data_IF_809304586527
#
_entry.id   IF_809304586527
#
_cell.length_a   1.000
_cell.length_b   1.000
_cell.length_c   1.000
_cell.angle_alpha   90.00
_cell.angle_beta   90.00
_cell.angle_gamma   90.00
#
_symmetry.space_group_name_H-M   'P 1'
#
loop_
_entity.id
_entity.type
_entity.pdbx_description
1 polymer ?
#
# COMPACT_ATOMS: atom_id res chain seq x y z
N UNK A 1 42.33 46.47 13.04
CA UNK A 1 42.93 45.82 13.99
C UNK A 1 42.71 45.55 15.28
N UNK A 2 41.70 44.36 15.53
CA UNK A 2 41.32 44.19 17.04
C UNK A 2 41.20 43.17 17.24
N UNK A 3 41.68 42.26 17.62
CA UNK A 3 40.99 40.32 18.82
C UNK A 3 40.93 40.63 19.54
N UNK A 4 39.72 40.16 19.60
CA UNK A 4 38.76 39.62 20.95
C UNK A 4 38.53 38.38 21.55
N UNK A 5 38.57 37.41 22.59
CA UNK A 5 38.22 36.30 23.06
C UNK A 5 38.40 36.57 24.19
N UNK A 6 38.16 35.32 25.37
CA UNK A 6 36.92 34.17 25.52
C UNK A 6 36.35 35.47 27.04
N UNK A 7 35.43 34.13 27.55
CA UNK A 7 34.95 33.00 27.94
C UNK A 7 33.65 32.62 28.18
N UNK A 8 33.19 31.63 28.19
CA UNK A 8 32.53 30.80 29.08
C UNK A 8 31.78 29.52 29.28
N UNK A 9 32.50 28.64 30.66
CA UNK A 9 32.35 27.35 30.92
C UNK A 9 30.60 27.52 31.06
N UNK A 10 30.07 26.03 30.83
CA UNK A 10 29.28 25.82 32.02
C UNK A 10 29.16 23.86 31.63
N UNK A 11 29.13 23.12 32.30
CA UNK A 11 29.08 21.83 33.05
C UNK A 11 27.44 21.68 33.23
N UNK A 12 26.77 20.44 32.11
CA UNK A 12 25.47 20.19 32.77
C UNK A 12 25.86 18.68 32.86
N UNK A 13 25.34 18.34 34.23
CA UNK A 13 25.09 16.91 34.46
C UNK A 13 24.29 15.86 34.06
N UNK A 14 24.44 14.48 33.51
CA UNK A 14 23.80 13.48 33.33
C UNK A 14 23.31 12.81 34.57
N UNK A 15 22.30 13.09 34.57
CA UNK A 15 21.50 11.78 35.84
C UNK A 15 21.14 10.52 34.84
N UNK A 16 22.36 9.35 35.58
CA UNK A 16 22.31 7.51 35.20
C UNK A 16 20.63 7.14 35.73
N UNK A 17 19.94 6.90 34.80
CA UNK A 17 19.11 5.79 34.91
C UNK A 17 18.86 4.44 35.26
N UNK A 18 18.85 3.90 35.77
CA UNK A 18 18.88 2.56 35.92
C UNK A 18 17.29 1.94 35.83
N UNK A 19 17.73 1.07 35.06
CA UNK A 19 16.81 0.34 34.52
C UNK A 19 16.37 -1.05 35.78
N UNK A 20 15.72 -1.23 36.43
CA UNK A 20 15.53 -2.18 37.67
C UNK A 20 14.73 -3.23 36.54
N UNK A 21 15.81 -4.55 36.65
CA UNK A 21 15.29 -5.90 36.37
C UNK A 21 13.86 -6.37 37.05
N UNK A 22 12.40 -6.48 36.45
CA UNK A 22 11.22 -6.78 37.28
C UNK A 22 11.90 -8.81 36.90
N UNK A 23 11.89 -9.40 38.19
CA UNK A 23 11.94 -10.90 38.49
C UNK A 23 10.46 -11.32 38.57
N UNK A 24 10.13 -12.26 37.65
CA UNK A 24 9.03 -12.94 37.48
C UNK A 24 9.10 -14.02 39.10
N UNK A 25 7.58 -14.00 39.26
CA UNK A 25 7.63 -14.98 40.30
C UNK A 25 7.68 -16.07 40.23
N UNK A 26 8.34 -17.70 40.53
CA UNK A 26 7.79 -19.08 40.58
C UNK A 26 6.72 -19.52 41.08
N UNK A 27 6.28 -20.79 40.04
CA UNK A 27 4.95 -21.03 41.03
C UNK A 27 5.63 -22.08 42.18
N UNK A 28 4.27 -22.25 43.19
CA UNK A 28 3.90 -22.28 44.38
C UNK A 28 4.63 -24.02 44.62
N UNK A 29 5.79 -24.56 45.64
CA UNK A 29 5.57 -25.84 46.28
C UNK A 29 4.66 -25.86 46.97
N UNK A 30 3.71 -27.18 46.30
CA UNK A 30 3.30 -28.16 46.67
C UNK A 30 3.82 -29.37 47.62
N UNK A 31 3.98 -29.04 48.94
CA UNK A 31 4.20 -30.27 50.11
C UNK A 31 3.15 -31.11 49.80
N UNK A 32 3.67 -32.30 49.58
CA UNK A 32 3.65 -33.86 49.82
C UNK A 32 4.61 -34.54 50.72
N UNK A 33 4.38 -35.20 51.58
CA UNK A 33 4.98 -36.50 52.49
C UNK A 33 4.26 -37.38 52.98
N UNK A 34 5.54 -38.65 52.12
CA UNK A 34 5.42 -39.63 53.29
C UNK A 34 5.50 -40.53 52.43
N UNK A 35 6.44 -41.24 52.69
CA UNK A 35 7.07 -42.80 52.70
C UNK A 35 6.33 -43.76 51.47
N UNK A 36 7.48 -44.28 51.27
CA UNK A 36 8.13 -45.69 52.03
C UNK A 36 9.47 -46.21 50.80
N UNK A 37 10.38 -46.95 51.76
CA UNK A 37 11.61 -47.40 51.40
C UNK A 37 11.32 -48.80 50.41
N UNK A 38 11.68 -48.73 49.22
CA UNK A 38 12.58 -50.26 49.15
C UNK A 38 13.16 -50.17 47.89
N UNK A 39 14.44 -50.64 47.30
CA UNK A 39 15.10 -51.27 46.79
C UNK A 39 15.73 -50.48 45.35
N UNK A 40 17.04 -50.78 45.46
CA UNK A 40 18.01 -50.74 44.47
C UNK A 40 18.46 -51.51 43.34
N UNK A 41 19.34 -51.13 42.44
CA UNK A 41 19.52 -51.64 41.55
C UNK A 41 18.29 -51.63 40.11
N UNK A 42 18.17 -50.03 39.73
CA UNK A 42 18.06 -49.92 38.14
C UNK A 42 19.05 -49.41 37.68
N UNK A 43 19.43 -50.15 36.96
CA UNK A 43 21.03 -50.72 35.87
C UNK A 43 20.89 -49.45 34.67
N UNK A 44 21.39 -48.06 35.28
CA UNK A 44 21.49 -46.98 34.35
C UNK A 44 22.13 -47.27 33.08
N UNK A 45 21.34 -48.11 32.33
CA UNK A 45 22.62 -48.01 30.93
C UNK A 45 21.58 -46.58 30.19
N UNK A 46 22.75 -46.04 30.72
CA UNK A 46 23.37 -44.61 29.85
C UNK A 46 23.22 -44.72 28.55
N UNK A 47 22.18 -44.69 28.49
CA UNK A 47 21.80 -44.81 26.55
C UNK A 47 22.79 -43.54 25.84
N UNK A 48 23.82 -44.38 25.26
CA UNK A 48 24.94 -43.74 24.62
C UNK A 48 24.31 -42.83 23.95
N UNK A 49 24.50 -41.23 23.79
CA UNK A 49 23.56 -40.24 23.38
C UNK A 49 24.18 -40.43 21.73
N UNK A 50 23.07 -41.58 20.76
CA UNK A 50 23.22 -41.35 19.54
C UNK A 50 23.59 -40.21 18.80
N UNK A 51 25.39 -40.05 18.17
CA UNK A 51 25.85 -39.51 17.53
C UNK A 51 24.98 -38.77 16.77
N UNK A 52 24.65 -36.76 16.74
CA UNK A 52 23.81 -36.49 16.21
C UNK A 52 23.90 -36.78 14.35
N UNK A 53 22.53 -36.98 14.33
CA UNK A 53 22.87 -37.63 12.77
C UNK A 53 23.14 -36.47 11.87
N UNK A 54 24.06 -36.80 11.35
CA UNK A 54 24.66 -35.66 10.03
C UNK A 54 23.59 -35.31 8.86
N UNK A 55 22.85 -34.18 8.80
CA UNK A 55 21.75 -34.20 8.37
C UNK A 55 22.62 -33.73 6.76
N UNK A 56 21.85 -34.73 5.61
CA UNK A 56 22.06 -34.13 4.23
C UNK A 56 20.72 -33.49 3.28
N UNK A 57 20.63 -32.46 3.78
CA UNK A 57 18.90 -31.59 3.02
C UNK A 57 19.06 -31.50 2.20
N UNK A 58 18.11 -31.80 0.93
CA UNK A 58 18.36 -31.58 -0.66
C UNK A 58 16.91 -30.96 -1.04
N UNK A 59 16.92 -30.71 -1.74
CA UNK A 59 15.94 -29.77 -2.49
C UNK A 59 15.74 -29.79 -3.54
N UNK A 60 14.42 -30.36 -4.17
CA UNK A 60 14.02 -30.36 -5.39
C UNK A 60 12.67 -29.35 -5.51
N UNK A 61 12.49 -28.88 -7.25
CA UNK A 61 11.59 -28.12 -7.46
C UNK A 61 10.17 -29.06 -8.85
N UNK A 62 8.88 -28.46 -8.80
CA UNK A 62 8.25 -28.80 -9.66
C UNK A 62 8.60 -28.32 -10.90
N UNK A 63 9.23 -27.55 -11.09
CA UNK A 63 9.67 -27.08 -12.39
C UNK A 63 11.06 -26.14 -12.08
N UNK A 64 12.06 -26.89 -13.66
CA UNK A 64 13.07 -26.34 -13.23
C UNK A 64 13.75 -24.96 -14.17
N UNK A 65 12.42 -24.40 -15.04
CA UNK A 65 12.39 -23.21 -15.77
C UNK A 65 11.36 -22.24 -15.86
N UNK A 66 10.99 -21.39 -15.73
CA UNK A 66 9.99 -20.45 -16.17
C UNK A 66 10.18 -18.82 -16.42
N UNK A 67 9.24 -18.23 -16.41
CA UNK A 67 9.23 -16.84 -16.77
C UNK A 67 9.09 -16.31 -15.13
N UNK A 68 9.73 -14.94 -14.60
CA UNK A 68 8.89 -13.95 -13.72
C UNK A 68 7.57 -14.48 -13.12
N UNK A 69 7.29 -14.10 -12.09
CA UNK A 69 6.04 -14.66 -11.63
C UNK A 69 5.61 -15.83 -11.33
N UNK A 70 6.05 -16.62 -12.15
CA UNK A 70 6.13 -18.05 -11.96
C UNK A 70 5.62 -18.70 -10.84
N UNK A 71 4.58 -19.65 -11.04
CA UNK A 71 4.62 -20.67 -9.08
C UNK A 71 5.14 -21.54 -9.71
N UNK A 72 5.92 -22.17 -8.08
CA UNK A 72 7.35 -23.35 -8.69
C UNK A 72 6.71 -24.10 -6.95
N UNK A 73 6.53 -24.92 -6.67
CA UNK A 73 6.65 -25.47 -5.36
C UNK A 73 8.22 -26.24 -5.50
N UNK A 74 8.32 -25.61 -4.32
CA UNK A 74 10.11 -26.21 -3.23
C UNK A 74 9.38 -27.28 -2.52
N UNK A 75 10.18 -28.56 -2.58
CA UNK A 75 9.91 -29.61 -1.79
C UNK A 75 11.39 -29.81 -1.07
N UNK A 76 11.34 -30.03 -0.06
CA UNK A 76 12.78 -30.38 1.10
C UNK A 76 12.42 -31.49 1.58
N UNK A 77 13.61 -31.80 1.66
CA UNK A 77 13.83 -33.61 2.73
C UNK A 77 14.97 -33.53 3.00
N UNK A 78 15.38 -34.28 4.28
CA UNK A 78 16.25 -34.52 5.14
C UNK A 78 16.51 -33.11 5.60
N UNK A 79 15.62 -32.08 5.90
CA UNK A 79 15.89 -31.14 6.72
C UNK A 79 16.14 -31.64 8.49
N UNK A 80 17.01 -30.93 9.52
CA UNK A 80 16.29 -31.44 11.05
C UNK A 80 14.67 -31.12 11.10
N UNK A 81 14.52 -32.06 11.51
CA UNK A 81 13.13 -32.06 11.88
C UNK A 81 12.77 -31.16 12.66
N UNK A 82 11.52 -30.61 12.66
CA UNK A 82 10.72 -29.35 12.97
C UNK A 82 11.48 -27.74 13.22
N UNK A 83 12.33 -27.78 12.76
CA UNK A 83 13.43 -26.36 11.74
C UNK A 83 12.36 -25.42 11.25
N UNK A 84 12.73 -24.12 11.60
CA UNK A 84 12.95 -22.97 10.46
C UNK A 84 13.60 -23.64 9.28
N UNK A 85 13.30 -22.73 7.95
CA UNK A 85 13.88 -23.33 6.73
C UNK A 85 13.69 -21.72 6.31
N UNK A 86 14.86 -21.50 6.28
CA UNK A 86 14.85 -19.79 5.51
C UNK A 86 15.37 -19.94 3.84
N UNK A 87 14.58 -19.51 3.00
CA UNK A 87 14.67 -19.81 1.60
C UNK A 87 15.25 -18.36 1.22
N UNK A 88 16.03 -18.45 0.65
CA UNK A 88 16.67 -17.39 -0.39
C UNK A 88 17.74 -17.86 -2.09
N UNK A 89 16.99 -16.59 -2.70
CA UNK A 89 17.24 -16.29 -4.14
C UNK A 89 18.56 -15.86 -4.51
N UNK A 90 19.15 -16.03 -5.34
CA UNK A 90 20.31 -15.48 -5.89
C UNK A 90 21.58 -16.11 -7.07
N UNK A 91 22.12 -15.74 -7.00
CA UNK A 91 23.25 -15.87 -7.92
C UNK A 91 23.91 -17.33 -7.09
N UNK A 92 24.42 -18.54 -7.76
CA UNK A 92 25.55 -19.33 -6.96
C UNK A 92 26.25 -19.02 -6.17
N UNK A 93 26.96 -17.87 -6.63
CA UNK A 93 28.76 -17.23 -6.49
C UNK A 93 28.07 -16.29 -5.33
N UNK A 94 26.47 -15.55 -5.07
CA UNK A 94 26.70 -14.48 -4.20
C UNK A 94 25.67 -14.85 -3.45
N UNK A 95 25.03 -16.28 -3.00
CA UNK A 95 24.38 -16.40 -2.27
C UNK A 95 25.47 -16.56 -0.78
N UNK A 96 24.79 -15.51 0.63
CA UNK A 96 25.33 -16.00 1.46
C UNK A 96 24.31 -15.75 2.92
N UNK A 97 25.38 -15.94 3.90
CA UNK A 97 23.81 -16.18 5.44
C UNK A 97 23.65 -13.86 5.30
N UNK A 98 24.04 -13.29 4.58
CA UNK A 98 23.96 -11.74 4.43
C UNK A 98 23.07 -11.70 3.46
N UNK A 99 22.07 -12.51 2.13
CA UNK A 99 21.77 -12.54 1.14
C UNK A 99 20.06 -12.44 2.14
N UNK A 100 19.34 -11.73 1.56
CA UNK A 100 17.62 -11.39 2.05
C UNK A 100 17.10 -13.04 2.27
N UNK A 101 15.97 -12.78 3.51
CA UNK A 101 15.22 -14.17 3.03
C UNK A 101 13.90 -13.56 2.34
N UNK A 102 14.07 -14.43 1.15
CA UNK A 102 13.17 -14.28 0.34
C UNK A 102 11.97 -15.12 0.98
N UNK A 103 12.03 -16.07 1.29
CA UNK A 103 10.58 -16.83 1.93
C UNK A 103 11.12 -17.91 3.01
N UNK A 104 9.74 -18.10 3.68
CA UNK A 104 9.90 -19.24 5.04
C UNK A 104 9.25 -20.21 5.21
N UNK A 105 9.83 -21.34 5.98
CA UNK A 105 8.79 -22.13 6.08
C UNK A 105 9.27 -23.21 7.39
N UNK A 106 8.53 -24.15 7.46
CA UNK A 106 9.33 -25.03 8.77
C UNK A 106 9.18 -26.35 7.89
N UNK A 107 10.07 -27.22 7.98
CA UNK A 107 10.59 -28.35 8.18
C UNK A 107 9.34 -29.55 9.21
N UNK A 108 8.75 -30.45 8.55
CA UNK A 108 8.12 -31.11 9.62
C UNK A 108 9.03 -32.01 10.08
N UNK A 109 8.16 -33.46 11.02
CA UNK A 109 8.94 -33.98 12.23
C UNK A 109 9.74 -34.96 11.60
N UNK A 110 9.82 -35.21 9.92
CA UNK A 110 10.11 -35.91 9.23
C UNK A 110 11.41 -35.54 8.40
N UNK A 111 11.61 -33.73 8.80
CA UNK A 111 12.51 -33.08 8.36
C UNK A 111 12.05 -32.90 6.33
N UNK A 112 10.98 -32.70 6.22
CA UNK A 112 10.25 -32.66 4.89
C UNK A 112 9.48 -31.55 4.80
N UNK A 113 9.44 -30.27 3.72
CA UNK A 113 8.66 -29.38 3.96
C UNK A 113 8.26 -29.22 2.17
N UNK A 114 6.73 -28.43 2.14
CA UNK A 114 6.52 -28.12 0.57
C UNK A 114 5.98 -26.68 0.71
N UNK A 115 6.62 -26.03 0.01
CA UNK A 115 6.42 -24.36 -0.71
C UNK A 115 6.16 -24.35 -1.59
N UNK A 116 5.42 -23.26 -1.71
CA UNK A 116 4.57 -22.40 -3.15
C UNK A 116 5.30 -21.21 -3.13
N UNK A 117 5.91 -21.00 -4.52
CA UNK A 117 7.09 -19.87 -4.10
C UNK A 117 6.53 -19.45 -6.06
N UNK A 118 6.02 -17.66 -5.74
CA UNK A 118 5.96 -17.23 -6.92
C UNK A 118 7.67 -16.03 -7.26
N UNK A 119 7.84 -16.79 -8.33
CA UNK A 119 9.27 -16.32 -8.90
C UNK A 119 9.04 -14.69 -8.91
N UNK A 120 10.27 -13.66 -8.29
CA UNK A 120 10.27 -12.24 -8.29
C UNK A 120 9.85 -11.48 -9.73
N UNK A 121 9.59 -11.00 -10.21
CA UNK A 121 9.88 -9.95 -11.54
C UNK A 121 11.24 -9.11 -11.32
N UNK A 122 11.50 -8.60 -10.02
CA UNK A 122 13.05 -8.32 -10.26
C UNK A 122 13.54 -8.66 -9.22
N UNK A 123 15.19 -8.99 -9.38
CA UNK A 123 15.86 -9.56 -8.84
C UNK A 123 16.67 -8.76 -6.82
N UNK A 124 15.81 -9.56 -5.70
CA UNK A 124 16.13 -9.12 -4.59
C UNK A 124 17.81 -9.71 -4.80
N UNK A 125 18.42 -8.87 -3.66
CA UNK A 125 18.26 -7.82 -2.66
C UNK A 125 17.86 -6.35 -3.57
N UNK A 126 18.15 -5.71 -4.36
CA UNK A 126 18.35 -4.84 -5.01
C UNK A 126 17.46 -4.20 -6.47
N UNK A 127 16.44 -4.98 -5.87
CA UNK A 127 15.14 -5.05 -7.16
C UNK A 127 15.91 -4.32 -8.14
N UNK A 128 17.17 -4.76 -8.77
CA UNK A 128 17.70 -5.10 -9.92
C UNK A 128 16.92 -5.22 -11.28
N UNK A 129 16.94 -5.18 -12.74
CA UNK A 129 16.88 -5.78 -14.07
C UNK A 129 17.29 -7.30 -13.88
N UNK A 130 16.49 -8.04 -13.87
CA UNK A 130 17.73 -9.45 -14.07
C UNK A 130 18.35 -9.02 -15.65
N UNK A 131 19.13 -9.75 -15.91
CA UNK A 131 19.89 -9.57 -17.18
C UNK A 131 18.66 -9.61 -17.96
N UNK A 132 18.94 -9.68 -19.80
CA UNK A 132 17.99 -9.62 -20.40
C UNK A 132 18.15 -11.34 -21.29
N UNK A 133 18.93 -12.27 -20.52
CA UNK A 133 19.47 -13.32 -20.87
C UNK A 133 18.82 -14.26 -19.86
N UNK A 134 18.58 -15.66 -20.45
CA UNK A 134 18.27 -16.56 -19.90
C UNK A 134 18.88 -16.73 -18.44
N UNK A 135 18.40 -16.56 -17.27
CA UNK A 135 19.67 -16.49 -16.28
C UNK A 135 19.21 -17.52 -14.74
N UNK A 136 20.92 -18.59 -14.61
CA UNK A 136 20.31 -19.45 -13.45
C UNK A 136 20.10 -19.01 -12.43
N UNK A 137 18.76 -18.88 -11.78
CA UNK A 137 18.67 -18.44 -10.20
C UNK A 137 18.96 -20.27 -9.68
N UNK A 138 20.07 -19.72 -8.38
CA UNK A 138 19.92 -20.61 -7.03
C UNK A 138 19.38 -20.27 -6.09
N UNK A 139 18.59 -21.26 -5.60
CA UNK A 139 17.15 -21.15 -4.25
C UNK A 139 18.05 -22.26 -3.68
N UNK A 140 18.73 -21.34 -2.26
CA UNK A 140 19.42 -21.72 -1.08
C UNK A 140 18.10 -21.70 0.22
N UNK A 141 18.11 -23.06 0.51
CA UNK A 141 17.48 -23.53 1.72
C UNK A 141 18.41 -23.96 2.62
N UNK A 142 18.20 -23.01 3.85
CA UNK A 142 18.93 -23.06 5.31
C UNK A 142 17.79 -23.03 6.55
N UNK A 143 18.33 -23.73 7.45
CA UNK A 143 17.55 -24.78 8.92
C UNK A 143 18.81 -23.67 9.86
N UNK A 144 18.21 -22.74 10.06
CA UNK A 144 19.46 -22.42 11.00
C UNK A 144 19.17 -23.16 12.84
N UNK A 145 19.71 -24.25 12.94
CA UNK A 145 19.79 -25.38 13.78
C UNK A 145 20.43 -24.65 15.11
N UNK A 146 19.43 -25.20 16.50
CA UNK A 146 20.35 -24.72 17.77
C UNK A 146 21.52 -26.07 17.87
N UNK A 147 22.41 -25.74 17.36
CA UNK A 147 24.09 -26.72 17.53
C UNK A 147 24.78 -27.27 16.14
N UNK A 148 25.58 -27.61 15.38
CA UNK A 148 26.31 -28.27 13.96
C UNK A 148 24.92 -28.05 13.05
N UNK A 149 25.29 -26.84 12.47
CA UNK A 149 24.27 -26.25 11.45
C UNK A 149 24.50 -27.13 10.32
N UNK A 150 23.54 -27.89 9.75
CA UNK A 150 23.03 -28.51 8.69
C UNK A 150 23.80 -28.05 7.55
N UNK A 151 24.29 -28.38 6.30
CA UNK A 151 24.82 -27.59 5.30
C UNK A 151 23.33 -27.43 4.64
N UNK A 152 23.43 -26.22 3.98
CA UNK A 152 22.40 -25.37 3.02
C UNK A 152 22.13 -26.50 1.94
N UNK A 153 21.08 -26.23 1.59
CA UNK A 153 20.60 -27.22 -0.24
C UNK A 153 20.41 -26.23 -1.08
N UNK A 154 20.66 -26.72 -2.28
CA UNK A 154 20.71 -26.05 -3.05
C UNK A 154 19.71 -26.63 -3.99
N UNK A 155 19.05 -25.77 -5.27
CA UNK A 155 18.16 -26.10 -6.42
C UNK A 155 18.59 -25.23 -7.51
N UNK A 156 18.62 -25.74 -8.85
CA UNK A 156 19.04 -24.84 -9.57
C UNK A 156 17.50 -24.17 -10.27
N UNK A 157 17.42 -23.40 -11.13
CA UNK A 157 16.21 -22.73 -11.74
C UNK A 157 16.61 -21.58 -12.66
N UNK A 158 15.80 -21.96 -13.81
CA UNK A 158 16.36 -21.58 -15.31
C UNK A 158 15.40 -20.50 -15.36
N UNK A 159 15.55 -18.76 -15.13
CA UNK A 159 14.65 -18.12 -15.37
C UNK A 159 14.59 -17.43 -17.11
N UNK A 160 13.73 -17.73 -17.56
CA UNK A 160 13.83 -17.66 -18.94
C UNK A 160 12.94 -15.70 -19.14
N UNK A 161 13.76 -15.01 -19.41
CA UNK A 161 13.03 -13.52 -19.75
C UNK A 161 12.78 -13.48 -21.39
N UNK A 162 12.59 -14.28 -21.51
CA UNK A 162 12.37 -14.54 -23.08
C UNK A 162 11.01 -14.10 -22.80
N UNK A 163 10.17 -13.46 -23.27
CA UNK A 163 8.61 -13.75 -23.58
C UNK A 163 8.22 -13.02 -22.03
N UNK A 164 8.83 -12.98 -20.96
CA UNK A 164 8.49 -12.37 -19.62
C UNK A 164 8.52 -10.60 -19.95
N UNK A 165 8.69 -9.89 -20.73
CA UNK A 165 8.46 -8.66 -21.47
C UNK A 165 7.78 -8.45 -22.40
N UNK A 166 6.80 -7.60 -22.76
CA UNK A 166 6.75 -7.27 -23.75
C UNK A 166 6.56 -5.62 -23.76
N UNK A 167 6.69 -5.11 -25.05
CA UNK A 167 7.16 -3.74 -25.25
C UNK A 167 5.89 -3.10 -25.38
N UNK A 168 5.58 -2.13 -24.62
CA UNK A 168 4.18 -0.88 -24.18
C UNK A 168 5.35 -0.02 -25.77
N UNK A 169 4.68 0.42 -26.34
CA UNK A 169 5.07 1.71 -27.53
C UNK A 169 4.02 2.65 -27.88
N UNK A 170 4.50 3.97 -27.75
CA UNK A 170 3.84 4.59 -28.18
C UNK A 170 4.50 5.95 -29.90
N UNK A 171 4.16 5.44 -30.73
CA UNK A 171 5.41 5.37 -32.02
C UNK A 171 4.93 7.62 -32.46
N UNK A 172 3.30 7.97 -31.80
CA UNK A 172 3.29 9.24 -32.22
C UNK A 172 4.27 9.89 -31.08
N UNK A 173 4.34 9.73 -29.87
CA UNK A 173 5.37 9.72 -28.66
C UNK A 173 6.71 9.33 -29.13
N UNK A 174 6.64 8.52 -30.27
CA UNK A 174 8.63 8.11 -30.28
C UNK A 174 8.81 7.34 -28.88
N UNK A 175 8.26 6.50 -28.55
CA UNK A 175 8.86 5.71 -27.37
C UNK A 175 8.43 4.67 -27.32
N UNK A 176 9.05 3.45 -26.79
CA UNK A 176 9.25 2.04 -26.10
C UNK A 176 9.39 1.87 -24.51
N UNK A 177 8.98 0.94 -24.07
CA UNK A 177 8.76 0.79 -22.61
C UNK A 177 8.89 -0.67 -22.78
N UNK A 178 9.87 -1.39 -22.18
CA UNK A 178 9.09 -2.91 -21.60
C UNK A 178 8.74 -3.14 -20.18
N UNK A 179 7.16 -3.63 -20.26
CA UNK A 179 6.23 -4.11 -19.42
C UNK A 179 6.20 -5.61 -18.79
N UNK A 180 5.89 -5.97 -17.90
CA UNK A 180 5.60 -7.69 -17.98
C UNK A 180 4.68 -7.84 -19.25
N UNK A 181 5.08 -9.02 -19.35
CA UNK A 181 4.33 -10.10 -20.45
C UNK A 181 2.79 -9.95 -19.88
N UNK A 182 2.72 -10.29 -18.57
CA UNK A 182 1.45 -10.71 -17.88
C UNK A 182 0.50 -9.65 -17.57
N UNK A 183 0.94 -8.60 -17.67
CA UNK A 183 0.43 -6.79 -17.35
C UNK A 183 -0.69 -6.67 -18.52
N UNK A 184 -2.05 -6.60 -18.45
CA UNK A 184 -2.98 -6.13 -18.94
C UNK A 184 -2.26 -4.73 -19.67
N UNK A 185 -2.68 -4.16 -20.74
CA UNK A 185 -2.78 -2.65 -21.31
C UNK A 185 -3.55 -2.50 -21.80
N UNK A 186 -4.26 -0.72 -21.09
CA UNK A 186 -5.88 -0.23 -21.66
C UNK A 186 -5.82 0.54 -22.88
N UNK A 187 -6.90 0.61 -23.38
CA UNK A 187 -6.89 1.61 -24.71
C UNK A 187 -6.63 2.67 -24.22
N UNK A 188 -6.08 3.68 -25.26
CA UNK A 188 -5.65 5.27 -25.03
C UNK A 188 -6.90 5.65 -24.77
N UNK A 189 -6.64 6.76 -23.47
CA UNK A 189 -7.69 7.51 -23.11
C UNK A 189 -7.52 8.67 -23.21
N UNK A 190 -8.44 9.83 -24.04
CA UNK A 190 -8.04 11.44 -23.64
C UNK A 190 -8.24 12.18 -22.55
N UNK A 191 -7.15 12.68 -21.90
CA UNK A 191 -7.49 13.26 -20.32
C UNK A 191 -7.32 14.75 -20.87
N UNK A 192 -7.50 15.80 -19.89
CA UNK A 192 -6.85 17.18 -19.83
C UNK A 192 -5.49 17.08 -19.09
N UNK A 193 -4.64 16.22 -19.32
CA UNK A 193 -3.30 15.71 -18.93
C UNK A 193 -2.92 15.54 -20.07
N UNK A 194 -3.62 14.70 -20.76
CA UNK A 194 -2.99 14.32 -22.55
C UNK A 194 -3.67 12.86 -22.66
N UNK A 195 -2.55 12.06 -23.58
CA UNK A 195 -2.89 10.77 -23.79
C UNK A 195 -2.70 9.64 -22.54
N UNK A 196 -3.87 9.18 -21.66
CA UNK A 196 -3.64 8.20 -20.61
C UNK A 196 -3.84 6.48 -21.25
N UNK A 197 -2.96 5.95 -20.90
CA UNK A 197 -2.95 4.17 -21.05
C UNK A 197 -2.78 4.31 -19.52
N UNK A 198 -3.09 2.55 -19.12
CA UNK A 198 -3.44 2.07 -17.95
C UNK A 198 -2.41 0.87 -18.05
N UNK A 199 -1.77 0.34 -17.37
CA UNK A 199 -1.34 -1.17 -17.07
C UNK A 199 -0.64 -1.27 -15.86
N UNK A 200 -0.61 -2.83 -16.16
CA UNK A 200 -0.45 -3.63 -14.86
C UNK A 200 -1.93 -5.14 -14.83
N UNK A 201 -1.44 -5.63 -13.54
CA UNK A 201 -2.56 -7.05 -13.48
C UNK A 201 -3.74 -6.76 -13.92
N UNK A 202 -4.28 -7.96 -14.51
CA UNK A 202 -5.81 -7.85 -14.94
C UNK A 202 -6.53 -7.96 -13.70
N UNK A 203 -7.93 -6.97 -13.53
CA UNK A 203 -8.26 -6.03 -14.45
C UNK A 203 -7.46 -4.76 -14.15
N UNK A 204 -6.87 -4.27 -15.18
CA UNK A 204 -6.45 -2.75 -15.04
C UNK A 204 -7.81 -1.50 -15.03
N UNK A 205 -8.23 -1.45 -14.03
CA UNK A 205 -8.76 -0.27 -13.58
C UNK A 205 -8.07 1.34 -12.81
N UNK A 206 -8.53 2.31 -13.39
CA UNK A 206 -8.59 4.12 -13.18
C UNK A 206 -8.47 3.78 -11.43
N UNK A 207 -7.92 4.23 -10.56
CA UNK A 207 -7.79 4.56 -9.45
C UNK A 207 -7.08 4.08 -7.94
N UNK A 208 -7.10 2.63 -9.04
CA UNK A 208 -6.41 1.49 -8.10
C UNK A 208 -4.48 1.74 -8.09
N UNK A 209 -4.14 1.39 -6.87
CA UNK A 209 -2.66 2.10 -6.78
C UNK A 209 -1.95 0.95 -7.27
N UNK A 210 -2.07 -0.53 -7.76
CA UNK A 210 -1.48 -1.39 -8.21
C UNK A 210 -1.62 -0.95 -10.11
N UNK A 211 -2.23 -0.24 -10.26
CA UNK A 211 -2.21 0.44 -11.84
C UNK A 211 -1.14 1.16 -12.10
N UNK A 212 -0.09 1.04 -13.20
CA UNK A 212 0.57 2.34 -13.67
C UNK A 212 -0.10 3.00 -14.43
N UNK A 213 0.84 3.93 -14.80
CA UNK A 213 -0.09 5.02 -15.89
C UNK A 213 0.88 5.76 -16.54
N UNK A 214 0.65 5.79 -17.64
CA UNK A 214 1.61 6.37 -18.31
C UNK A 214 0.62 7.65 -19.13
N UNK A 215 1.06 8.99 -19.49
CA UNK A 215 0.47 10.08 -20.06
C UNK A 215 1.81 10.19 -20.93
N UNK A 216 0.83 11.21 -22.00
CA UNK A 216 1.87 11.93 -23.07
C UNK A 216 0.96 13.42 -23.35
N UNK A 217 1.22 14.12 -23.54
CA UNK A 217 0.65 15.18 -23.73
C UNK A 217 1.81 16.31 -24.15
N UNK A 218 1.19 17.21 -24.95
CA UNK A 218 2.35 18.63 -25.53
C UNK A 218 3.30 19.38 -24.61
N UNK A 219 4.73 19.25 -24.57
CA UNK A 219 5.43 19.60 -23.84
C UNK A 219 5.44 21.61 -23.71
N UNK A 220 4.54 21.89 -25.03
CA UNK A 220 4.13 23.24 -25.29
C UNK A 220 3.21 24.19 -24.17
N UNK A 221 2.58 22.60 -24.33
CA UNK A 221 0.91 23.65 -23.72
C UNK A 221 1.05 22.72 -21.87
N UNK A 222 2.00 21.70 -21.52
CA UNK A 222 2.30 21.08 -20.42
C UNK A 222 3.39 20.79 -19.68
N UNK A 223 3.98 21.64 -18.85
CA UNK A 223 5.35 21.37 -18.38
C UNK A 223 5.61 20.33 -17.15
N UNK A 224 6.61 20.00 -16.73
CA UNK A 224 6.33 18.55 -15.83
C UNK A 224 6.00 19.28 -14.99
N UNK A 225 6.71 20.53 -13.95
CA UNK A 225 5.88 21.07 -12.89
C UNK A 225 4.26 21.04 -13.07
N UNK A 226 3.47 21.55 -13.88
CA UNK A 226 2.26 21.47 -13.91
C UNK A 226 1.32 20.23 -14.08
N UNK A 227 2.40 19.20 -14.48
CA UNK A 227 1.81 17.96 -14.76
C UNK A 227 1.87 17.57 -13.25
N UNK A 228 2.59 17.57 -12.86
CA UNK A 228 2.77 16.61 -11.13
C UNK A 228 2.36 17.33 -10.06
N UNK A 229 1.95 18.75 -10.60
CA UNK A 229 1.11 19.76 -9.44
C UNK A 229 -0.68 19.19 -9.87
N UNK A 230 -0.96 18.77 -11.10
CA UNK A 230 -2.37 18.18 -11.09
C UNK A 230 -2.56 16.70 -11.03
N UNK A 231 -1.18 16.26 -10.89
CA UNK A 231 -1.61 14.63 -10.46
C UNK A 231 -1.48 14.89 -8.64
N UNK A 232 -0.50 15.47 -8.04
CA UNK A 232 -1.12 15.58 -6.59
C UNK A 232 -2.65 15.74 -6.12
N UNK A 233 -2.55 17.39 -6.10
CA UNK A 233 -3.81 18.13 -5.99
C UNK A 233 -4.49 18.46 -7.30
N UNK A 234 -4.74 18.80 -8.48
CA UNK A 234 -5.28 19.24 -9.40
C UNK A 234 -5.04 20.35 -9.68
N UNK A 235 -4.15 20.54 -9.09
CA UNK A 235 -3.27 22.36 -9.41
C UNK A 235 -3.14 23.35 -7.86
N UNK A 236 -1.81 23.99 -7.87
CA UNK A 236 -2.03 25.13 -7.27
C UNK A 236 -1.05 24.89 -6.12
N UNK A 237 -0.48 23.42 -5.89
CA UNK A 237 0.27 22.91 -4.52
C UNK A 237 1.96 22.92 -4.97
N UNK A 238 2.33 23.64 -6.26
CA UNK A 238 3.41 23.44 -6.74
C UNK A 238 4.83 23.43 -5.65
N UNK A 239 4.35 24.14 -4.62
CA UNK A 239 5.82 24.28 -3.32
C UNK A 239 6.36 23.09 -2.49
N UNK A 240 5.17 22.03 -3.43
CA UNK A 240 5.09 20.88 -2.48
C UNK A 240 5.89 19.53 -3.02
N UNK A 241 6.62 19.92 -4.53
CA UNK A 241 6.81 18.81 -5.31
C UNK A 241 8.15 19.03 -5.67
N UNK A 242 9.40 17.75 -4.96
CA UNK A 242 10.69 17.87 -5.56
C UNK A 242 10.96 16.75 -6.43
N UNK A 243 11.73 17.78 -7.43
CA UNK A 243 12.52 16.94 -8.85
C UNK A 243 13.58 16.46 -8.50
N UNK A 244 14.08 15.08 -8.83
CA UNK A 244 15.04 14.91 -8.51
C UNK A 244 15.89 14.74 -10.03
N UNK A 245 17.04 14.94 -10.95
CA UNK A 245 17.65 14.68 -12.25
C UNK A 245 17.89 13.51 -12.16
N UNK A 246 17.07 12.50 -13.06
CA UNK A 246 17.72 10.74 -13.15
C UNK A 246 18.35 10.86 -14.61
N UNK A 247 18.71 9.37 -14.66
CA UNK A 247 18.69 9.06 -16.54
C UNK A 247 18.24 8.06 -16.12
N UNK A 248 16.92 7.51 -17.39
CA UNK A 248 16.40 6.44 -17.83
C UNK A 248 17.59 5.81 -19.17
N UNK A 249 17.74 4.43 -18.81
CA UNK A 249 18.88 4.06 -20.33
C UNK A 249 19.75 5.19 -20.07
N UNK A 250 19.60 5.91 -21.33
CA UNK A 250 21.11 7.04 -21.49
C UNK A 250 19.68 8.49 -21.99
N UNK A 251 18.77 8.79 -20.79
CA UNK A 251 17.49 9.73 -21.56
C UNK A 251 17.80 10.41 -20.02
N UNK A 252 18.08 11.69 -20.27
CA UNK A 252 17.78 12.99 -19.32
C UNK A 252 15.89 12.80 -19.01
N UNK A 253 15.80 12.55 -17.81
CA UNK A 253 14.72 12.53 -17.16
C UNK A 253 14.37 13.36 -15.87
N UNK A 254 13.47 13.94 -15.76
CA UNK A 254 12.90 13.96 -13.96
C UNK A 254 12.37 13.28 -13.18
N UNK A 255 12.76 12.87 -12.06
CA UNK A 255 11.62 12.15 -10.81
C UNK A 255 10.88 13.04 -9.74
N UNK A 256 10.34 12.65 -9.77
CA UNK A 256 9.47 13.26 -8.18
C UNK A 256 7.96 11.57 -7.64
N UNK A 257 8.31 12.49 -6.09
CA UNK A 257 7.54 10.82 -5.49
C UNK A 257 6.16 12.01 -5.63
N UNK A 258 5.46 11.54 -5.85
CA UNK A 258 3.68 12.16 -5.81
C UNK A 258 2.70 11.26 -5.31
N UNK A 259 2.38 11.72 -3.79
CA UNK A 259 1.63 10.88 -2.95
C UNK A 259 0.69 11.63 -1.99
N UNK A 260 -0.63 11.57 -1.68
CA UNK A 260 -1.20 12.96 -0.57
C UNK A 260 -0.87 11.92 0.72
N UNK A 261 -0.73 12.80 2.01
CA UNK A 261 -1.36 12.72 2.81
C UNK A 261 -2.23 10.58 3.01
N UNK A 262 -1.63 10.15 3.83
CA UNK A 262 -2.25 8.96 3.64
C UNK A 262 -2.99 7.79 2.46
N UNK A 263 -2.31 8.34 0.98
CA UNK A 263 -2.11 7.75 0.20
C UNK A 263 -0.76 7.04 -0.24
N UNK A 264 -0.71 6.30 -0.98
CA UNK A 264 0.78 5.24 -1.10
C UNK A 264 1.35 6.53 -2.18
N UNK A 265 2.93 6.92 -1.75
CA UNK A 265 3.68 7.71 -2.37
C UNK A 265 4.36 7.23 -3.78
N UNK A 266 4.17 7.59 -4.68
CA UNK A 266 4.17 6.97 -5.87
C UNK A 266 5.57 7.91 -6.26
N UNK A 267 6.75 6.59 -7.04
CA UNK A 267 7.44 7.18 -8.38
C UNK A 267 6.84 7.63 -9.08
N UNK A 268 7.02 8.95 -9.85
CA UNK A 268 6.94 9.32 -11.40
C UNK A 268 7.77 10.00 -12.02
N UNK A 269 8.16 8.81 -13.49
CA UNK A 269 9.47 9.80 -14.10
C UNK A 269 8.42 10.48 -15.00
N UNK A 270 9.71 11.88 -15.52
CA UNK A 270 8.84 12.76 -16.59
C UNK A 270 10.46 12.83 -17.64
N UNK A 271 9.75 13.08 -18.74
CA UNK A 271 10.72 12.76 -19.97
C UNK A 271 10.23 13.89 -20.86
N UNK A 272 10.84 14.48 -21.32
CA UNK A 272 10.25 15.69 -22.47
C UNK A 272 10.87 15.05 -23.53
N UNK A 273 10.55 14.99 -25.14
CA UNK A 273 11.50 14.25 -26.28
C UNK A 273 10.43 14.79 -27.42
N UNK A 274 11.00 15.01 -28.32
CA UNK A 274 10.29 15.44 -29.95
C UNK A 274 9.06 16.43 -29.18
N UNK A 275 9.01 17.69 -28.27
CA UNK A 275 8.43 18.17 -28.02
C UNK A 275 6.92 17.64 -27.40
N UNK A 276 7.25 16.81 -26.93
CA UNK A 276 6.32 15.90 -25.95
C UNK A 276 6.64 15.98 -24.52
N UNK A 277 5.94 15.76 -23.56
CA UNK A 277 5.81 15.43 -22.11
C UNK A 277 5.72 14.14 -22.18
N UNK A 278 6.53 13.02 -21.86
CA UNK A 278 6.05 11.24 -21.44
C UNK A 278 6.26 11.37 -19.83
N UNK A 279 5.36 11.06 -18.93
CA UNK A 279 5.11 11.21 -17.77
C UNK A 279 4.45 9.59 -17.57
N UNK A 280 5.12 8.90 -16.00
CA UNK A 280 4.23 7.15 -16.27
C UNK A 280 5.40 6.97 -14.85
N UNK A 281 4.27 6.17 -13.93
CA UNK A 281 4.82 5.22 -13.07
C UNK A 281 4.79 3.62 -13.18
N UNK A 282 5.97 3.41 -12.46
CA UNK A 282 6.20 1.66 -12.63
C UNK A 282 6.50 1.20 -11.28
N UNK A 283 5.55 0.35 -10.58
CA UNK A 283 5.20 -0.09 -9.67
C UNK A 283 5.29 -1.89 -9.04
N UNK A 284 5.43 -2.25 -8.29
CA UNK A 284 4.76 -3.59 -8.23
C UNK A 284 3.29 -3.39 -7.50
N UNK A 285 2.71 -4.24 -8.28
CA UNK A 285 1.33 -4.38 -7.65
C UNK A 285 1.11 -4.57 -6.39
N UNK A 286 1.50 -5.52 -5.96
CA UNK A 286 1.42 -5.46 -4.12
C UNK A 286 1.97 -4.89 -3.23
N UNK A 287 3.72 -4.57 -3.59
CA UNK A 287 3.81 -3.83 -2.83
C UNK A 287 4.10 -2.70 -2.92
N UNK A 288 3.93 -2.33 -3.98
CA UNK A 288 3.85 -0.39 -4.49
C UNK A 288 5.00 -0.15 -4.59
N UNK A 289 6.34 -0.64 -4.58
CA UNK A 289 7.81 -0.26 -4.71
C UNK A 289 8.11 0.03 -6.11
N UNK A 290 8.45 1.20 -6.55
CA UNK A 290 8.75 1.54 -7.35
C UNK A 290 10.02 0.43 -8.60
N UNK A 291 9.35 0.33 -9.73
CA UNK A 291 10.34 -0.66 -10.44
C UNK A 291 11.24 -0.03 -11.23
N UNK A 292 12.05 0.47 -10.74
CA UNK A 292 13.10 1.28 -11.19
C UNK A 292 13.98 0.82 -12.99
N UNK A 293 14.02 -0.45 -12.35
CA UNK A 293 14.85 -1.06 -13.66
C UNK A 293 13.73 -0.80 -14.90
N UNK A 294 12.47 -1.30 -14.94
CA UNK A 294 11.71 -1.09 -15.74
C UNK A 294 11.89 0.09 -16.43
N UNK A 295 11.45 1.47 -16.00
CA UNK A 295 11.86 2.56 -15.85
C UNK A 295 13.02 3.23 -17.04
N UNK A 296 13.93 2.33 -16.76
CA UNK A 296 15.48 1.87 -17.00
C UNK A 296 15.46 1.92 -18.55
N UNK A 297 14.43 0.89 -18.85
CA UNK A 297 14.20 0.00 -20.57
C UNK A 297 13.65 1.03 -21.39
N UNK A 298 13.44 1.94 -21.02
CA UNK A 298 12.65 3.43 -21.90
C UNK A 298 13.59 3.73 -23.00
N UNK A 299 13.39 3.85 -24.16
CA UNK A 299 14.26 4.15 -25.20
C UNK A 299 13.32 5.14 -26.17
N UNK A 300 14.23 6.09 -26.41
CA UNK A 300 13.63 7.46 -27.36
C UNK A 300 13.72 6.52 -29.01
N UNK A 301 12.79 7.11 -29.98
CA UNK A 301 13.05 6.62 -31.32
C UNK A 301 12.74 7.84 -31.79
N UNK A 302 12.10 7.79 -32.70
CA UNK A 302 11.96 8.75 -34.21
C UNK A 302 10.42 9.16 -33.72
N UNK A 303 9.98 9.87 -32.53
CA UNK A 303 8.60 10.79 -32.93
C UNK A 303 8.13 11.08 -34.24
N UNK A 304 6.94 10.63 -34.53
CA UNK A 304 6.08 10.87 -35.97
C UNK A 304 6.00 12.69 -35.69
N UNK A 305 6.56 13.24 -36.55
CA UNK A 305 6.73 14.83 -36.57
C UNK A 305 5.18 15.12 -36.24
N UNK A 306 4.65 15.54 -35.72
CA UNK A 306 3.20 16.20 -35.43
C UNK A 306 3.09 17.60 -36.57
N UNK A 307 2.32 16.82 -37.54
CA UNK A 307 1.78 18.22 -38.71
C UNK A 307 1.54 18.99 -38.10
N UNK A 308 1.40 19.79 -38.50
CA UNK A 308 1.28 20.95 -37.10
C UNK A 308 -0.57 21.13 -37.90
N UNK A 309 -1.37 21.02 -37.32
CA UNK A 309 -2.91 20.78 -37.64
C UNK A 309 -2.97 22.19 -38.41
N UNK A 310 -3.04 21.90 -39.78
CA UNK A 310 -3.95 22.90 -40.49
C UNK A 310 -4.40 24.17 -39.78
N UNK A 311 -3.98 25.52 -39.60
CA UNK A 311 -4.23 26.38 -38.81
C UNK A 311 -5.88 26.86 -39.40
N UNK A 312 -6.91 26.18 -38.52
CA UNK A 312 -7.95 26.38 -39.02
C UNK A 312 -8.62 27.63 -39.74
N UNK A 313 -8.52 27.26 -41.17
CA UNK A 313 -9.23 28.89 -42.27
C UNK A 313 -10.15 28.95 -41.24
N UNK A 314 -10.07 30.17 -40.85
CA UNK A 314 -10.97 31.27 -40.20
C UNK A 314 -12.07 30.61 -41.49
N UNK A 315 -13.19 30.20 -40.90
CA UNK A 315 -14.33 29.66 -41.12
C UNK A 315 -14.83 30.97 -42.36
N UNK A 316 -14.94 31.18 -43.43
CA UNK A 316 -15.28 32.59 -44.09
C UNK A 316 -16.73 32.79 -43.51
N UNK A 317 -16.69 34.42 -42.85
CA UNK A 317 -17.61 34.71 -41.90
C UNK A 317 -18.94 34.54 -42.71
N UNK A 318 -19.33 33.49 -42.04
CA UNK A 318 -20.84 33.22 -42.22
C UNK A 318 -21.58 34.35 -42.07
N UNK A 319 -22.44 34.64 -43.83
CA UNK A 319 -23.13 35.79 -43.24
C UNK A 319 -24.27 35.89 -42.78
N UNK A 320 -24.35 36.51 -41.19
CA UNK A 320 -25.49 36.92 -40.65
C UNK A 320 -26.70 36.70 -41.34
N UNK A 321 -27.88 35.73 -40.92
CA UNK A 321 -29.14 35.66 -40.99
C UNK A 321 -30.04 36.42 -40.77
N UNK A 322 -30.51 37.34 -41.68
CA UNK A 322 -31.28 38.03 -41.43
C UNK A 322 -32.63 38.00 -40.45
N UNK A 323 -33.04 38.24 -39.28
CA UNK A 323 -33.38 38.08 -38.44
C UNK A 323 -35.10 37.06 -38.74
N UNK A 324 -35.41 35.85 -38.90
CA UNK A 324 -36.54 35.55 -39.12
C UNK A 324 -37.63 36.13 -38.44
N UNK A 325 -38.57 36.83 -38.62
CA UNK A 325 -40.00 37.56 -37.86
C UNK A 325 -40.40 36.39 -36.56
N UNK A 326 -40.20 36.65 -35.53
CA UNK A 326 -40.51 35.62 -34.48
C UNK A 326 -41.82 34.92 -34.63
N UNK A 327 -42.55 34.14 -34.59
CA UNK A 327 -43.91 33.67 -34.25
C UNK A 327 -44.11 33.78 -32.75
N UNK A 328 -45.29 34.14 -32.46
CA UNK A 328 -45.74 34.17 -31.35
C UNK A 328 -46.06 32.75 -30.82
N UNK A 329 -45.39 32.19 -29.53
CA UNK A 329 -45.17 30.86 -29.11
C UNK A 329 -46.72 30.73 -28.11
N UNK A 330 -47.45 29.64 -28.53
CA UNK A 330 -48.81 29.22 -27.67
C UNK A 330 -48.07 28.15 -26.74
N UNK A 331 -48.85 29.02 -25.80
CA UNK A 331 -48.41 28.38 -24.51
C UNK A 331 -49.73 27.24 -24.25
N UNK A 332 -48.23 25.68 -23.62
CA UNK A 332 -49.08 24.55 -23.29
C UNK A 332 -49.10 24.75 -21.81
N UNK A 333 -49.62 24.24 -21.43
CA UNK A 333 -49.61 24.01 -19.15
C UNK A 333 -48.43 23.38 -19.06
N UNK A 334 -47.31 23.55 -17.99
CA UNK A 334 -46.90 23.17 -17.37
C UNK A 334 -47.36 22.35 -15.90
N UNK A 335 -47.41 21.33 -15.51
CA UNK A 335 -47.81 21.07 -14.22
C UNK A 335 -46.28 21.52 -13.67
N UNK A 336 -47.13 21.83 -12.03
CA UNK A 336 -46.65 22.26 -10.90
C UNK A 336 -45.50 21.47 -9.67
N UNK A 337 -44.15 21.65 -9.76
CA UNK A 337 -43.49 21.30 -8.82
C UNK A 337 -42.86 22.20 -7.77
N UNK A 338 -43.51 22.16 -6.66
CA UNK A 338 -43.31 23.16 -5.57
C UNK A 338 -41.44 22.23 -4.87
N UNK A 339 -40.29 23.30 -5.46
CA UNK A 339 -38.87 22.86 -4.53
C UNK A 339 -39.01 24.50 -4.29
N UNK A 340 -38.70 24.60 -2.25
CA UNK A 340 -38.37 26.10 -1.24
C UNK A 340 -37.19 25.65 -1.03
N UNK A 341 -36.16 26.75 -2.08
CA UNK A 341 -35.10 26.86 -1.79
C UNK A 341 -34.95 28.72 -0.90
N UNK A 342 -34.00 28.27 0.02
CA UNK A 342 -32.87 29.88 0.65
C UNK A 342 -31.67 29.22 1.11
N UNK A 343 -30.99 29.25 0.12
CA UNK A 343 -29.84 31.03 -0.02
C UNK A 343 -29.48 31.15 1.31
N UNK A 344 -27.59 30.97 1.19
CA UNK A 344 -26.59 31.38 0.72
C UNK A 344 -26.47 32.80 1.83
N UNK A 345 -25.67 32.87 2.45
CA UNK A 345 -23.84 34.16 2.38
C UNK A 345 -22.62 33.35 3.31
N UNK A 346 -21.52 33.91 2.91
CA UNK A 346 -20.19 33.51 3.31
C UNK A 346 -19.35 34.31 3.94
N UNK A 347 -17.93 33.79 4.14
CA UNK A 347 -16.77 35.01 4.21
C UNK A 347 -16.31 35.01 5.56
N UNK A 348 -15.09 34.97 6.34
CA UNK A 348 -13.47 34.52 5.91
C UNK A 348 -12.62 34.13 6.70
N UNK A 349 -11.55 33.25 6.37
CA UNK A 349 -10.52 32.97 7.22
C UNK A 349 -9.69 34.43 7.69
N UNK A 350 -9.11 34.29 8.40
CA UNK A 350 -7.41 34.10 8.31
C UNK A 350 -6.58 33.15 9.77
N UNK A 351 -5.67 32.20 9.01
CA UNK A 351 -4.20 32.56 8.97
C UNK A 351 -3.85 32.45 10.44
N UNK A 352 -2.82 31.59 11.02
CA UNK A 352 -1.50 31.06 10.68
C UNK A 352 -0.34 30.48 11.57
N UNK A 353 0.48 30.14 10.91
CA UNK A 353 1.84 29.01 12.15
C UNK A 353 2.08 28.47 13.11
N UNK A 354 2.37 27.32 12.55
CA UNK A 354 2.91 26.54 12.47
C UNK A 354 4.17 26.24 14.00
N UNK A 355 4.77 25.20 14.45
CA UNK A 355 5.75 24.68 15.10
C UNK A 355 5.63 23.47 15.81
N UNK A 356 6.39 22.42 14.82
CA UNK A 356 6.41 21.06 15.10
C UNK A 356 7.41 20.60 16.75
N UNK A 357 6.90 19.98 17.63
CA UNK A 357 6.99 19.41 18.66
C UNK A 357 6.07 17.97 18.60
N UNK A 358 7.20 16.53 18.59
CA UNK A 358 6.78 15.35 19.38
C UNK A 358 5.35 14.42 18.73
N UNK A 359 5.32 14.01 17.63
CA UNK A 359 4.02 13.22 17.57
C UNK A 359 4.14 12.08 18.10
N UNK A 360 3.00 12.48 19.20
CA UNK A 360 2.17 11.18 19.71
C UNK A 360 1.19 11.40 18.80
N UNK A 361 0.85 9.88 18.55
CA UNK A 361 -0.24 9.26 17.28
C UNK A 361 -1.25 9.55 17.87
N UNK A 362 -2.31 10.22 17.32
CA UNK A 362 -3.87 11.01 18.13
C UNK A 362 -4.42 10.10 18.20
N UNK A 363 -5.60 9.71 19.02
CA UNK A 363 -6.63 8.68 19.36
C UNK A 363 -7.30 8.92 17.71
N UNK A 364 -7.35 9.45 16.76
CA UNK A 364 -7.38 9.04 15.37
C UNK A 364 -6.72 8.42 14.23
N UNK A 365 -5.63 8.49 14.45
CA UNK A 365 -4.50 7.72 14.08
C UNK A 365 -4.39 6.00 14.24
N UNK A 366 -4.81 5.89 15.34
CA UNK A 366 -5.14 4.62 16.11
C UNK A 366 -6.14 3.86 15.53
N UNK A 367 -7.28 4.69 15.53
CA UNK A 367 -8.83 4.28 15.16
C UNK A 367 -9.19 4.12 13.50
N UNK A 368 -8.33 5.13 12.79
CA UNK A 368 -8.82 4.69 11.12
C UNK A 368 -7.33 3.51 11.09
N UNK A 369 -6.17 3.45 12.00
CA UNK A 369 -5.35 2.26 11.49
C UNK A 369 -6.34 0.51 12.02
N UNK A 370 -6.97 0.81 13.16
CA UNK A 370 -8.28 -0.12 13.56
C UNK A 370 -8.92 -0.94 12.35
N UNK A 371 -9.61 0.54 11.74
CA UNK A 371 -10.76 -0.28 10.77
C UNK A 371 -10.10 -0.24 9.31
N UNK A 372 -9.13 -0.23 9.32
CA UNK A 372 -8.40 -0.58 8.10
C UNK A 372 -7.37 -2.55 8.61
N UNK A 373 -7.14 -2.19 9.81
CA UNK A 373 -7.00 -3.66 9.82
C UNK A 373 -8.30 -4.94 10.09
N UNK A 374 -9.57 -4.59 10.12
CA UNK A 374 -10.71 -4.93 10.09
C UNK A 374 -11.10 -5.58 8.91
N UNK A 375 -10.94 -4.30 7.96
CA UNK A 375 -10.94 -4.98 6.15
C UNK A 375 -10.11 -5.76 5.99
N UNK A 376 -9.18 -6.27 6.24
CA UNK A 376 -8.04 -7.00 5.67
C UNK A 376 -8.06 -8.19 6.36
N UNK A 377 -9.11 -8.92 7.69
CA UNK A 377 -9.15 -9.90 8.40
C UNK A 377 -9.88 -10.57 8.50
N UNK A 378 -10.17 -12.30 8.09
CA UNK A 378 -10.81 -12.93 7.98
C UNK A 378 -11.24 -13.19 9.37
N UNK A 379 -12.63 -13.75 10.37
CA UNK A 379 -12.98 -13.58 11.41
C UNK A 379 -12.36 -14.13 12.29
N UNK A 380 -11.03 -13.85 13.22
CA UNK A 380 -10.27 -14.44 13.99
C UNK A 380 -10.82 -14.74 15.54
N UNK A 381 -10.54 -15.13 16.18
CA UNK A 381 -10.26 -15.36 18.12
C UNK A 381 -10.54 -13.63 18.55
N UNK A 382 -9.44 -13.21 17.92
CA UNK A 382 -8.79 -11.86 18.48
C UNK A 382 -9.28 -10.91 17.64
N UNK A 383 -10.21 -11.09 16.62
CA UNK A 383 -11.04 -10.05 16.15
C UNK A 383 -12.53 -9.84 16.60
N UNK A 384 -12.69 -11.08 17.21
CA UNK A 384 -14.07 -11.14 17.63
C UNK A 384 -14.22 -10.96 19.52
N UNK A 385 -12.93 -10.81 19.79
CA UNK A 385 -12.73 -10.31 21.04
C UNK A 385 -13.10 -8.65 21.22
N UNK A 386 -12.54 -8.07 20.36
CA UNK A 386 -12.60 -6.59 19.83
C UNK A 386 -13.88 -6.00 19.59
N UNK A 387 -15.03 -7.21 19.45
CA UNK A 387 -16.45 -6.79 19.14
C UNK A 387 -16.97 -6.69 20.61
N UNK A 388 -18.13 -5.96 20.84
CA UNK A 388 -19.47 -6.10 22.12
C UNK A 388 -19.89 -7.57 21.54
N UNK A 389 -20.34 -8.23 22.66
CA UNK A 389 -21.06 -9.06 23.10
C UNK A 389 -22.85 -9.14 21.89
N UNK A 390 -22.84 -8.53 21.46
CA UNK A 390 -23.87 -8.16 20.73
C UNK A 390 -23.57 -8.56 19.01
N UNK A 391 -22.66 -7.63 18.85
CA UNK A 391 -21.65 -7.65 17.66
C UNK A 391 -21.17 -8.88 17.32
N UNK A 392 -20.32 -9.68 18.37
CA UNK A 392 -19.73 -11.09 18.47
C UNK A 392 -21.21 -11.95 18.23
N UNK A 393 -22.27 -12.07 19.34
CA UNK A 393 -23.12 -12.99 18.60
C UNK A 393 -23.91 -13.14 17.23
N UNK A 394 -23.49 -11.67 16.40
CA UNK A 394 -24.40 -11.63 15.42
C UNK A 394 -22.89 -12.18 14.27
N UNK A 395 -21.81 -11.95 14.80
CA UNK A 395 -20.18 -12.38 13.94
C UNK A 395 -20.44 -13.76 13.92
N UNK A 396 -20.81 -14.62 14.97
CA UNK A 396 -20.68 -16.06 14.67
C UNK A 396 -21.67 -16.75 13.45
N UNK A 397 -22.39 -16.33 12.87
CA UNK A 397 -22.98 -16.76 11.40
C UNK A 397 -22.16 -16.19 10.60
N UNK A 398 -21.54 -15.18 10.61
CA UNK A 398 -20.77 -15.07 9.18
C UNK A 398 -19.14 -15.32 8.97
N UNK A 399 -18.49 -15.77 7.44
CA UNK A 399 -17.63 -16.29 7.70
C UNK A 399 -16.16 -14.86 7.44
N UNK A 400 -16.66 -13.95 7.19
CA UNK A 400 -15.97 -12.88 7.02
C UNK A 400 -16.86 -11.66 7.62
N UNK A 401 -15.67 -10.90 8.72
CA UNK A 401 -16.29 -9.23 9.46
C UNK A 401 -16.90 -8.42 8.16
N UNK A 402 -16.48 -8.68 7.42
CA UNK A 402 -17.27 -7.84 6.03
C UNK A 402 -18.75 -8.06 5.76
N UNK A 403 -19.20 -9.47 5.84
CA UNK A 403 -20.48 -10.08 5.59
C UNK A 403 -21.31 -9.65 6.64
N UNK A 404 -20.40 -9.59 8.14
CA UNK A 404 -21.24 -9.31 9.17
C UNK A 404 -21.48 -7.38 9.48
N UNK A 405 -20.95 -6.95 8.82
CA UNK A 405 -20.74 -5.47 8.56
C UNK A 405 -21.52 -5.09 7.30
N UNK A 406 -22.77 -6.45 7.03
CA UNK A 406 -23.32 -6.09 5.28
C UNK A 406 -22.47 -5.05 4.52
N UNK A 407 -20.87 -5.13 4.50
CA UNK A 407 -20.50 -4.48 3.38
C UNK A 407 -19.58 -5.60 2.44
N UNK A 408 -20.15 -5.30 1.38
CA UNK A 408 -19.38 -5.86 -0.36
C UNK A 408 -18.57 -4.73 -0.70
N UNK A 409 -18.35 -3.94 0.50
CA UNK A 409 -17.07 -2.90 -0.38
C UNK A 409 -15.28 -3.24 0.05
N UNK A 410 -14.51 -2.44 -0.54
CA UNK A 410 -13.58 -1.91 -0.13
C UNK A 410 -13.81 -0.21 0.41
N UNK A 411 -13.17 0.08 1.69
CA UNK A 411 -12.97 1.20 2.02
C UNK A 411 -12.65 2.36 1.16
N UNK A 412 -12.69 3.22 0.47
CA UNK A 412 -12.27 4.21 -0.42
C UNK A 412 -11.92 5.38 0.24
N UNK A 413 -12.67 5.81 1.19
CA UNK A 413 -11.70 7.10 2.14
C UNK A 413 -12.83 7.08 3.73
N UNK A 414 -11.64 7.09 4.68
CA UNK A 414 -12.34 7.19 6.22
C UNK A 414 -11.72 8.71 6.61
N UNK A 415 -12.70 9.49 7.11
CA UNK A 415 -12.88 10.68 7.63
C UNK A 415 -13.69 10.51 9.23
N UNK A 416 -12.97 11.09 9.81
CA UNK A 416 -13.43 11.28 11.05
C UNK A 416 -13.89 11.77 11.84
N UNK A 417 -15.46 11.85 12.12
CA UNK A 417 -16.26 13.23 12.65
C UNK A 417 -16.01 13.24 14.12
N UNK A 418 -16.86 13.60 14.89
CA UNK A 418 -16.64 13.70 16.59
C UNK A 418 -15.81 13.07 17.20
N UNK A 419 -14.66 13.35 18.14
CA UNK A 419 -14.12 12.59 19.02
C UNK A 419 -14.18 13.05 20.04
N UNK A 420 -15.53 12.34 20.99
CA UNK A 420 -16.07 12.82 22.52
C UNK A 420 -15.42 11.24 22.95
N UNK A 421 -14.23 11.77 23.73
CA UNK A 421 -13.90 10.42 24.17
C UNK A 421 -14.54 10.15 25.55
N UNK A 422 -15.38 8.88 26.01
CA UNK A 422 -14.44 7.56 25.57
C UNK A 422 -15.01 7.11 23.89
N UNK A 423 -15.92 8.01 23.75
CA UNK A 423 -16.79 7.71 22.42
C UNK A 423 -16.15 8.13 21.02
N UNK A 424 -15.87 7.83 20.16
CA UNK A 424 -15.94 8.09 18.67
C UNK A 424 -16.75 7.74 17.24
N UNK A 425 -16.96 8.83 16.52
CA UNK A 425 -17.83 8.25 15.61
C UNK A 425 -16.84 8.53 14.38
N UNK A 426 -16.40 8.22 13.66
CA UNK A 426 -16.04 8.15 12.57
C UNK A 426 -16.76 7.66 11.30
N UNK A 427 -16.65 8.58 10.14
CA UNK A 427 -17.12 8.48 9.11
C UNK A 427 -16.27 7.55 8.10
N UNK A 428 -16.74 6.58 7.49
CA UNK A 428 -16.19 5.78 6.66
C UNK A 428 -17.00 5.73 5.27
N UNK A 429 -16.47 6.08 3.81
CA UNK A 429 -17.13 6.07 2.84
C UNK A 429 -16.04 4.92 1.88
N UNK A 430 -17.42 4.10 1.93
CA UNK A 430 -17.48 2.88 1.33
C UNK A 430 -17.72 2.68 -0.48
N UNK A 431 -17.51 2.42 -1.03
CA UNK A 431 -17.71 1.78 -2.32
C UNK A 431 -17.53 0.55 -2.96
N UNK A 432 -18.99 -0.31 -3.57
CA UNK A 432 -19.38 -1.08 -3.84
C UNK A 432 -19.71 -1.45 -5.60
N UNK A 433 -18.47 -1.81 -6.18
CA UNK A 433 -18.54 -1.31 -7.39
C UNK A 433 -18.67 -0.10 -8.02
N UNK A 434 -20.29 0.20 -8.87
CA UNK A 434 -20.17 2.00 -9.18
C UNK A 434 -20.98 2.75 -8.04
N UNK A 435 -21.08 2.36 -6.69
CA UNK A 435 -21.89 2.80 -5.82
C UNK A 435 -21.13 3.59 -4.63
N UNK A 436 -21.31 4.96 -3.69
CA UNK A 436 -20.24 4.74 -2.89
C UNK A 436 -22.02 5.12 -2.00
N UNK A 437 -21.31 4.56 -0.89
CA UNK A 437 -22.03 4.92 0.33
C UNK A 437 -21.53 5.07 1.28
N UNK A 438 -22.10 5.92 2.33
CA UNK A 438 -21.38 6.47 3.69
C UNK A 438 -22.28 5.61 4.80
N UNK A 439 -21.27 5.26 6.11
CA UNK A 439 -21.56 4.47 6.79
C UNK A 439 -20.77 5.28 8.44
N UNK A 440 -21.48 5.65 9.86
CA UNK A 440 -20.80 5.90 10.63
C UNK A 440 -20.34 4.88 11.70
N UNK A 441 -19.54 4.63 11.77
CA UNK A 441 -18.92 3.79 13.06
C UNK A 441 -18.87 4.36 14.65
N UNK A 442 -19.51 3.89 15.19
CA UNK A 442 -19.19 4.12 16.79
C UNK A 442 -18.02 3.76 17.29
N UNK A 443 -17.24 3.84 17.98
CA UNK A 443 -15.84 3.37 18.51
C UNK A 443 -15.73 3.83 19.89
N UNK A 444 -15.62 3.09 20.75
CA UNK A 444 -15.52 3.16 22.00
C UNK A 444 -13.91 2.77 22.50
N UNK A 445 -13.50 3.40 23.37
CA UNK A 445 -12.24 3.41 23.94
C UNK A 445 -12.12 2.66 25.55
N UNK A 446 -12.03 1.78 25.18
CA UNK A 446 -11.62 1.05 26.83
C UNK A 446 -10.54 1.32 27.47
N UNK A 447 -10.50 0.91 28.80
CA UNK A 447 -9.88 1.49 30.15
C UNK A 447 -8.27 0.74 29.80
N UNK A 448 -8.05 -0.31 28.68
CA UNK A 448 -6.59 -0.81 28.69
C UNK A 448 -6.55 -0.13 27.12
N UNK A 449 -7.02 0.61 26.66
CA UNK A 449 -6.62 1.66 25.32
C UNK A 449 -6.93 0.94 24.14
N UNK A 450 -7.73 -0.16 23.89
CA UNK A 450 -8.39 -0.90 23.17
C UNK A 450 -9.40 -0.06 22.76
N UNK A 451 -9.80 -0.08 21.18
CA UNK A 451 -10.75 0.32 20.62
C UNK A 451 -12.02 -0.90 20.17
N UNK A 452 -13.05 -0.81 20.68
CA UNK A 452 -14.00 -1.78 20.21
C UNK A 452 -15.25 -0.99 19.19
N UNK A 453 -15.72 -1.70 18.54
CA UNK A 453 -17.30 -1.00 17.43
C UNK A 453 -17.93 -1.36 18.35
N UNK A 454 -18.74 -0.20 18.73
CA UNK A 454 -20.17 -0.83 19.50
C UNK A 454 -21.49 -0.58 18.72
N UNK A 455 -21.16 0.20 17.74
CA UNK A 455 -22.37 0.77 17.03
C UNK A 455 -21.95 0.97 15.17
N UNK A 456 -22.53 0.60 14.52
CA UNK A 456 -22.82 1.04 13.18
C UNK A 456 -23.97 1.53 12.01
N UNK A 457 -24.10 2.69 11.90
CA UNK A 457 -25.24 3.03 11.27
C UNK A 457 -25.49 3.77 9.96
N UNK A 458 -26.03 4.10 8.87
CA UNK A 458 -25.96 4.28 8.08
C UNK A 458 -26.52 6.36 7.78
N UNK A 459 -25.71 6.69 7.49
CA UNK A 459 -25.58 8.58 7.50
C UNK A 459 -26.98 8.97 7.33
N UNK A 460 -27.71 8.57 6.94
CA UNK A 460 -28.99 8.79 6.94
C UNK A 460 -29.46 8.73 8.30
N UNK A 461 -29.36 7.69 9.08
CA UNK A 461 -30.29 7.53 10.61
C UNK A 461 -29.98 8.24 12.03
N UNK A 462 -28.98 8.80 11.80
CA UNK A 462 -28.49 9.85 13.36
C UNK A 462 -30.02 10.82 13.53
N UNK A 463 -30.59 11.13 13.93
CA UNK A 463 -31.75 11.82 14.31
C UNK A 463 -31.14 12.97 15.37
N UNK A 464 -30.96 13.86 15.02
CA UNK A 464 -30.29 15.36 15.73
C UNK A 464 -31.20 15.16 16.94
N UNK A 465 -30.46 14.79 18.29
CA UNK A 465 -30.98 14.86 19.40
C UNK A 465 -32.13 16.08 19.76
N UNK A 466 -33.25 16.11 20.16
CA UNK A 466 -34.05 16.48 20.37
C UNK A 466 -33.70 17.69 21.19
N UNK A 467 -33.73 19.31 20.98
CA UNK A 467 -33.12 20.50 21.56
C UNK A 467 -34.16 20.27 22.90
N UNK A 468 -33.30 20.45 24.12
CA UNK A 468 -33.94 20.58 25.30
C UNK A 468 -34.86 21.83 25.72
N UNK A 469 -35.91 22.32 25.70
CA UNK A 469 -36.38 23.47 25.34
C UNK A 469 -35.97 24.88 26.31
N UNK A 470 -35.78 25.72 26.08
CA UNK A 470 -35.39 26.63 26.60
C UNK A 470 -36.27 27.04 27.47
N UNK A 471 -36.02 27.45 28.66
CA UNK A 471 -36.97 28.14 29.69
C UNK A 471 -37.08 29.76 29.19
N UNK A 472 -38.35 30.54 28.71
CA UNK A 472 -38.36 31.91 28.35
C UNK A 472 -38.04 32.85 29.60
N UNK A 473 -36.59 32.98 29.34
CA UNK A 473 -36.80 34.61 30.12
C UNK A 473 -37.51 35.54 29.99
N UNK A 474 -38.09 35.64 31.44
CA UNK A 474 -39.00 37.12 31.33
C UNK A 474 -38.28 38.51 30.92
N UNK A 475 -38.47 39.23 30.42
CA UNK A 475 -37.93 40.52 30.12
C UNK A 475 -38.99 41.84 30.58
N UNK A 476 -38.54 42.15 31.53
CA UNK A 476 -39.41 43.35 32.17
C UNK A 476 -38.92 44.68 31.91
N UNK A 477 -39.71 45.39 30.87
CA UNK A 477 -38.99 46.24 30.14
C UNK A 477 -40.21 47.47 30.76
N UNK A 478 -39.53 48.87 30.72
CA UNK A 478 -40.12 49.94 31.51
C UNK A 478 -40.38 50.95 30.17
#
# INVERSE_FOLDING_TARGET
>A
MKRWMPPFFLLLSLPLLLIACQSNPAPAAGTFGGGEEANANADASATEAESPASWSPVLNLSASSGGPNSQITLIGTEFPPDQLVLIRLGEADELSDETPVYAQTASDGLGVFELDLTLPTLWPPDNTAVPTTDTTLTIQANAPAVGDAAPPAHATFTLNYRDAFQTLSDDTAGFTLQIPSAWEVSDSQTTPLGHLRLFGPAPVQAGNPSTNLLLVAEAETLSAVQAAEQLLCGGGCADQISFTAVELGNTPAQQAIIGGDGLPQLTWYFVEHAGRLIYFTLNDPTTLTTLSPLAQTLTLGQAVAIQPSPTPTEPPPTATPEPEPTAEPTLEPTPEITATVAVTEAIPTPATTETAISRDEGPLETTVSFLLDVTRQEITPATLERLTPALRDRAQTFTAVLDLLELDAVFTGIDAGRINAPEVIVRAVLTTGNATEVRLFTLLLEEDGAWRIIDIAPEAEVATPEATPTEPETETVT
#
